data_IF_007715700769
#
_entry.id   IF_007715700769
#
_cell.length_a   1.000
_cell.length_b   1.000
_cell.length_c   1.000
_cell.angle_alpha   90.00
_cell.angle_beta   90.00
_cell.angle_gamma   90.00
#
_symmetry.space_group_name_H-M   'P 1'
#
loop_
_entity.id
_entity.type
_entity.pdbx_description
1 polymer ?
#
# COMPACT_ATOMS: atom_id res chain seq x y z
N UNK A 1 53.23 -12.16 -46.55
CA UNK A 1 52.89 -12.35 -44.89
C UNK A 1 51.62 -12.51 -45.40
N UNK A 2 50.71 -13.29 -44.59
CA UNK A 2 49.61 -13.49 -43.53
C UNK A 2 48.37 -13.21 -44.47
N UNK A 3 47.38 -12.79 -45.31
CA UNK A 3 46.37 -14.14 -44.67
C UNK A 3 45.34 -13.72 -44.22
N UNK A 4 44.06 -14.31 -44.63
CA UNK A 4 42.87 -14.20 -44.42
C UNK A 4 41.88 -12.84 -44.79
N UNK A 5 40.28 -12.51 -44.97
CA UNK A 5 39.62 -13.50 -45.34
C UNK A 5 38.20 -12.98 -44.69
N UNK A 6 37.09 -13.01 -46.12
CA UNK A 6 35.94 -13.34 -45.98
C UNK A 6 35.12 -11.88 -45.16
N UNK A 7 33.96 -11.24 -45.81
CA UNK A 7 32.88 -12.22 -46.46
C UNK A 7 31.81 -11.16 -47.06
N UNK A 8 31.18 -12.03 -48.30
CA UNK A 8 29.93 -11.56 -49.08
C UNK A 8 28.78 -10.83 -47.67
N UNK A 9 28.06 -9.69 -48.18
CA UNK A 9 26.32 -9.88 -47.89
C UNK A 9 25.92 -9.13 -48.80
N UNK A 10 25.41 -9.76 -50.06
CA UNK A 10 24.54 -9.02 -51.12
C UNK A 10 23.15 -8.90 -50.51
N UNK A 11 22.26 -7.79 -50.81
CA UNK A 11 21.11 -7.54 -51.88
C UNK A 11 19.77 -7.56 -50.77
N UNK A 12 18.97 -7.02 -51.45
CA UNK A 12 17.57 -7.15 -51.74
C UNK A 12 16.86 -6.34 -51.03
N UNK A 13 16.14 -5.38 -51.51
CA UNK A 13 15.38 -4.38 -51.24
C UNK A 13 13.89 -4.85 -51.46
N UNK A 14 12.84 -5.51 -50.56
CA UNK A 14 11.64 -5.69 -50.68
C UNK A 14 10.62 -4.34 -50.36
N UNK A 15 10.06 -3.96 -51.47
CA UNK A 15 8.33 -3.21 -51.68
C UNK A 15 7.76 -3.58 -50.73
N UNK A 16 7.07 -3.22 -49.82
CA UNK A 16 5.73 -3.44 -49.43
C UNK A 16 4.64 -2.60 -49.89
N UNK A 17 3.58 -3.30 -51.03
CA UNK A 17 2.55 -3.11 -51.20
C UNK A 17 1.40 -3.56 -50.18
N UNK A 18 0.67 -2.78 -49.45
CA UNK A 18 -0.03 -2.89 -48.07
C UNK A 18 -1.16 -3.88 -48.22
N UNK A 19 -1.96 -4.10 -47.34
CA UNK A 19 -3.10 -4.47 -46.50
C UNK A 19 -3.84 -4.13 -45.32
N UNK A 20 -4.17 -3.49 -45.57
CA UNK A 20 -5.47 -2.95 -44.63
C UNK A 20 -6.41 -4.01 -43.69
N UNK A 21 -6.26 -3.86 -42.32
CA UNK A 21 -7.43 -4.72 -41.47
C UNK A 21 -7.09 -5.76 -40.68
N UNK A 22 -7.32 -5.52 -39.24
CA UNK A 22 -7.35 -6.73 -38.42
C UNK A 22 -6.10 -6.85 -37.87
N UNK A 23 -5.50 -6.54 -36.70
CA UNK A 23 -4.51 -7.28 -35.93
C UNK A 23 -4.47 -8.82 -35.29
N UNK A 24 -4.39 -9.65 -36.11
CA UNK A 24 -3.82 -11.20 -35.74
C UNK A 24 -2.69 -10.87 -34.97
N UNK A 25 -2.71 -11.04 -33.37
CA UNK A 25 -1.32 -11.35 -32.68
C UNK A 25 -0.90 -12.70 -33.35
N UNK A 26 -0.13 -12.64 -33.64
CA UNK A 26 0.95 -13.84 -34.31
C UNK A 26 2.04 -14.72 -33.05
N UNK A 27 1.17 -15.68 -32.33
CA UNK A 27 2.08 -16.14 -31.68
C UNK A 27 3.36 -16.68 -31.53
N UNK A 28 4.43 -16.09 -30.36
CA UNK A 28 5.62 -16.71 -30.85
C UNK A 28 6.02 -17.22 -29.31
N UNK A 29 6.30 -18.76 -29.18
CA UNK A 29 6.67 -19.15 -28.69
C UNK A 29 7.84 -18.94 -27.87
N UNK A 30 7.93 -18.44 -26.78
CA UNK A 30 9.13 -18.38 -26.02
C UNK A 30 8.67 -18.34 -24.74
N UNK A 31 8.63 -19.46 -24.09
CA UNK A 31 8.56 -19.90 -22.64
C UNK A 31 9.03 -19.26 -21.98
N UNK A 32 8.88 -17.87 -21.20
CA UNK A 32 8.92 -17.58 -19.54
C UNK A 32 7.62 -16.67 -19.50
N UNK A 33 6.49 -17.28 -19.44
CA UNK A 33 4.85 -16.67 -18.67
C UNK A 33 5.50 -16.89 -17.21
N UNK A 34 6.21 -15.89 -16.70
CA UNK A 34 5.57 -15.53 -15.13
C UNK A 34 4.39 -15.23 -15.50
N UNK A 35 3.84 -16.23 -15.06
CA UNK A 35 2.14 -15.89 -14.59
C UNK A 35 2.27 -14.85 -13.49
N UNK A 36 2.36 -13.45 -13.64
CA UNK A 36 1.60 -12.65 -13.03
C UNK A 36 0.28 -13.10 -12.60
N UNK A 37 0.39 -13.94 -11.78
CA UNK A 37 -0.77 -14.97 -11.07
C UNK A 37 -1.86 -13.70 -10.18
N UNK A 38 -2.81 -13.69 -10.78
CA UNK A 38 -3.52 -12.55 -10.17
C UNK A 38 -3.71 -13.38 -9.05
N UNK A 39 -3.60 -13.80 -8.46
CA UNK A 39 -3.56 -14.55 -6.89
C UNK A 39 -4.35 -13.80 -6.01
N UNK A 40 -5.72 -13.88 -6.60
CA UNK A 40 -6.69 -13.78 -5.70
C UNK A 40 -7.03 -14.91 -4.79
N UNK A 41 -6.06 -14.91 -3.96
CA UNK A 41 -6.20 -15.81 -2.43
C UNK A 41 -6.44 -14.82 -1.58
N UNK A 42 -7.50 -14.64 -1.01
CA UNK A 42 -8.15 -14.14 0.15
C UNK A 42 -6.53 -14.18 1.29
N UNK A 43 -5.45 -13.89 1.19
CA UNK A 43 -4.75 -13.42 1.90
C UNK A 43 -4.57 -12.46 3.03
N UNK A 44 -4.92 -12.70 4.39
CA UNK A 44 -5.19 -11.90 5.52
C UNK A 44 -3.67 -11.05 5.44
N UNK A 45 -3.51 -9.84 5.29
CA UNK A 45 -2.77 -9.10 5.45
C UNK A 45 -2.22 -8.64 7.40
N UNK A 46 -1.10 -8.64 7.20
CA UNK A 46 -0.39 -8.26 8.35
C UNK A 46 0.26 -6.82 8.06
N UNK A 47 -0.57 -5.79 8.29
CA UNK A 47 0.17 -4.08 8.26
C UNK A 47 1.21 -4.07 9.27
N UNK A 48 2.06 -3.13 8.75
CA UNK A 48 3.21 -2.67 9.98
C UNK A 48 3.24 -1.48 9.83
N UNK A 49 3.28 -0.69 11.13
CA UNK A 49 3.20 0.66 11.04
C UNK A 49 4.81 0.78 12.05
N UNK A 50 5.67 1.39 11.21
CA UNK A 50 7.59 1.61 11.70
C UNK A 50 6.80 2.70 12.74
N UNK A 51 8.08 2.20 13.27
CA UNK A 51 8.45 3.46 14.53
C UNK A 51 9.12 4.69 13.85
N UNK A 52 8.49 5.84 14.51
CA UNK A 52 8.74 7.40 14.19
C UNK A 52 8.58 8.19 15.28
N UNK A 53 8.95 9.75 14.67
CA UNK A 53 8.85 10.92 15.69
C UNK A 53 7.53 10.92 16.41
N UNK A 54 7.52 10.32 17.18
CA UNK A 54 6.10 10.70 18.27
C UNK A 54 4.99 9.45 18.29
N UNK A 55 5.65 8.48 17.19
CA UNK A 55 4.37 7.32 16.40
C UNK A 55 5.25 5.75 17.12
N UNK A 56 4.61 4.81 18.22
CA UNK A 56 5.12 3.66 17.95
C UNK A 56 5.60 2.32 16.97
N UNK A 57 5.90 1.90 16.82
CA UNK A 57 5.97 0.86 16.13
C UNK A 57 4.56 -0.31 16.43
N UNK A 58 4.10 -0.95 15.30
CA UNK A 58 2.93 -1.74 15.88
C UNK A 58 2.63 -3.05 14.64
N UNK A 59 2.05 -4.12 14.66
CA UNK A 59 1.63 -4.81 13.75
C UNK A 59 -0.19 -5.10 13.93
N UNK A 60 -0.87 -5.50 12.81
CA UNK A 60 -2.38 -5.25 13.10
C UNK A 60 -2.17 -6.61 11.83
N UNK A 61 -3.06 -7.79 12.46
CA UNK A 61 -3.23 -8.92 11.58
C UNK A 61 -5.13 -8.46 10.98
N UNK A 62 -5.10 -8.35 9.52
CA UNK A 62 -6.46 -8.18 9.15
C UNK A 62 -7.14 -8.92 8.27
N UNK A 63 -8.08 -9.52 8.94
CA UNK A 63 -8.33 -10.83 8.01
C UNK A 63 -8.96 -10.68 6.52
N UNK A 64 -8.98 -11.48 5.96
CA UNK A 64 -9.31 -11.48 4.20
C UNK A 64 -10.50 -12.29 4.39
N UNK A 65 -11.60 -11.52 3.82
CA UNK A 65 -12.83 -12.46 2.84
C UNK A 65 -12.28 -12.99 1.99
N UNK A 66 -13.57 -13.45 1.22
CA UNK A 66 -12.92 -14.58 0.04
C UNK A 66 -13.70 -13.09 -0.81
N UNK A 67 -13.11 -13.27 -2.39
CA UNK A 67 -12.71 -12.14 -3.19
C UNK A 67 -12.50 -10.73 -2.72
N UNK A 68 -12.37 -10.43 -1.12
CA UNK A 68 -11.77 -9.35 -0.82
C UNK A 68 -10.45 -9.18 -0.58
N UNK A 69 -10.19 -7.52 -0.79
CA UNK A 69 -8.51 -7.43 -0.15
C UNK A 69 -8.83 -6.96 0.69
N UNK A 70 -7.86 -6.70 2.10
CA UNK A 70 -8.07 -6.78 3.54
C UNK A 70 -7.41 -4.98 3.43
N UNK A 71 -7.53 -4.15 3.39
CA UNK A 71 -6.52 -2.68 3.85
C UNK A 71 -6.99 -1.95 4.94
N UNK A 72 -5.64 -0.69 5.01
CA UNK A 72 -6.12 -0.40 6.72
C UNK A 72 -6.81 1.20 6.43
N UNK A 73 -7.58 1.58 7.22
CA UNK A 73 -8.21 2.41 7.54
C UNK A 73 -7.73 3.07 8.63
N UNK A 74 -7.31 4.71 8.92
CA UNK A 74 -7.44 5.32 9.86
C UNK A 74 -8.87 6.35 10.43
N UNK A 75 -9.10 6.10 11.34
CA UNK A 75 -10.52 6.91 11.99
C UNK A 75 -10.38 7.04 13.26
N UNK A 76 -11.38 8.20 13.83
CA UNK A 76 -11.27 8.36 14.91
C UNK A 76 -12.19 7.39 15.46
N UNK A 77 -11.92 7.33 17.12
CA UNK A 77 -12.68 7.24 18.38
C UNK A 77 -12.30 8.24 19.17
N UNK A 78 -13.56 8.94 19.46
CA UNK A 78 -13.70 10.06 20.27
C UNK A 78 -12.03 10.72 20.32
N UNK A 79 -11.39 10.44 21.20
CA UNK A 79 -10.21 10.93 21.49
C UNK A 79 -8.55 10.37 21.25
N UNK A 80 -8.90 9.09 20.51
CA UNK A 80 -7.92 8.17 20.06
C UNK A 80 -8.19 8.02 18.56
N UNK A 81 -7.13 8.25 18.04
CA UNK A 81 -6.67 7.14 16.81
C UNK A 81 -6.65 6.20 16.36
N UNK A 82 -7.89 5.22 15.82
CA UNK A 82 -8.15 4.16 15.24
C UNK A 82 -7.26 3.51 14.17
N UNK A 83 -6.38 2.52 13.97
CA UNK A 83 -6.07 1.85 12.83
C UNK A 83 -6.94 0.60 12.58
N UNK A 84 -8.20 0.67 11.96
CA UNK A 84 -8.84 -0.16 11.90
C UNK A 84 -8.99 -0.96 10.30
N UNK A 85 -8.93 -2.53 10.28
CA UNK A 85 -8.69 -3.46 9.45
C UNK A 85 -10.13 -3.28 8.28
N UNK A 86 -10.23 -3.12 7.11
CA UNK A 86 -10.86 -3.08 6.06
C UNK A 86 -11.12 -3.96 5.21
N UNK A 87 -12.17 -4.51 4.61
CA UNK A 87 -12.27 -4.98 3.24
C UNK A 87 -13.01 -4.40 1.95
N UNK A 88 -12.53 -4.53 0.57
CA UNK A 88 -13.25 -3.97 -0.75
C UNK A 88 -13.52 -5.24 -1.65
N UNK A 89 -14.26 -5.19 -2.08
CA UNK A 89 -14.33 -6.52 -3.38
C UNK A 89 -12.81 -5.87 -4.07
N UNK A 90 -12.25 -7.31 -4.20
CA UNK A 90 -10.76 -7.15 -4.81
C UNK A 90 -11.57 -7.20 -6.56
N UNK A 91 -10.79 -6.17 -7.33
CA UNK A 91 -11.28 -5.63 -8.42
C UNK A 91 -9.63 -5.62 -9.73
N UNK A 92 -9.45 -7.14 -9.94
CA UNK A 92 -7.93 -6.93 -10.71
C UNK A 92 -6.63 -6.93 -10.25
N UNK A 93 -5.62 -6.21 -10.61
CA UNK A 93 -4.28 -5.62 -10.05
C UNK A 93 -4.40 -4.72 -8.79
N UNK A 94 -5.10 -4.69 -8.04
CA UNK A 94 -5.49 -3.69 -7.43
C UNK A 94 -4.48 -3.96 -6.15
N UNK A 95 -3.70 -2.46 -6.01
CA UNK A 95 -3.12 -2.46 -5.13
C UNK A 95 -3.02 -1.34 -3.94
N UNK A 96 -3.21 -1.80 -2.94
CA UNK A 96 -4.27 -0.38 -1.86
C UNK A 96 -3.13 0.82 -1.25
N UNK A 97 -2.24 0.95 -1.98
CA UNK A 97 -1.33 1.85 -0.91
C UNK A 97 -2.02 3.48 -1.63
N UNK A 98 -1.82 3.67 -0.61
CA UNK A 98 -2.84 5.27 -0.08
C UNK A 98 -2.19 5.74 0.73
N UNK A 99 -1.99 7.30 1.22
CA UNK A 99 -1.51 7.98 2.01
C UNK A 99 -2.70 8.02 3.46
N UNK A 100 -2.81 7.37 4.62
CA UNK A 100 -3.88 7.16 5.57
C UNK A 100 -3.52 8.96 6.27
N UNK A 101 -4.58 9.71 6.34
CA UNK A 101 -4.91 10.99 6.69
C UNK A 101 -5.95 11.24 8.23
N UNK A 102 -5.54 11.40 9.51
CA UNK A 102 -6.52 11.49 9.67
C UNK A 102 -6.58 12.60 11.10
N UNK A 103 -7.15 13.91 10.83
CA UNK A 103 -7.35 14.77 11.95
C UNK A 103 -7.93 14.50 13.72
N UNK A 104 -7.73 14.86 14.96
CA UNK A 104 -7.93 14.28 15.76
C UNK A 104 -9.55 15.21 16.54
N UNK A 105 -10.01 14.95 17.46
CA UNK A 105 -10.85 15.93 17.75
C UNK A 105 -10.41 16.33 19.23
N UNK A 106 -10.54 17.81 19.90
CA UNK A 106 -11.96 18.52 20.23
C UNK A 106 -11.82 19.84 20.17
N UNK A 107 -12.40 20.74 19.75
CA UNK A 107 -12.49 22.93 19.67
C UNK A 107 -12.40 22.95 18.51
N UNK A 108 -12.47 24.41 18.30
CA UNK A 108 -12.36 25.48 17.71
C UNK A 108 -11.58 25.98 17.56
N UNK A 109 -10.25 25.37 17.72
CA UNK A 109 -8.63 25.47 17.38
C UNK A 109 -8.18 24.05 16.49
N UNK A 110 -6.99 24.33 16.22
CA UNK A 110 -6.35 23.75 15.83
C UNK A 110 -6.08 22.35 16.02
N UNK A 111 -6.37 20.96 14.97
CA UNK A 111 -6.46 19.56 15.78
C UNK A 111 -4.97 19.18 15.51
N UNK A 112 -5.27 17.87 16.38
CA UNK A 112 -4.11 17.09 15.94
C UNK A 112 -3.63 16.07 14.58
N UNK A 113 -2.97 16.02 14.03
CA UNK A 113 -3.01 15.16 12.49
C UNK A 113 -2.20 14.07 12.84
N UNK A 114 -2.53 12.96 12.71
CA UNK A 114 -2.05 11.34 12.17
C UNK A 114 -1.88 11.33 10.74
N UNK A 115 -0.44 11.47 9.99
CA UNK A 115 -0.49 10.74 8.48
C UNK A 115 0.78 9.76 8.39
N UNK A 116 -0.19 8.63 8.15
CA UNK A 116 0.81 7.74 7.77
C UNK A 116 0.97 7.31 6.17
N UNK A 117 2.10 7.67 5.62
CA UNK A 117 2.74 7.48 4.28
C UNK A 117 3.24 5.65 3.86
N UNK A 118 2.58 5.24 2.96
CA UNK A 118 3.28 3.90 2.33
C UNK A 118 4.92 4.32 2.01
N UNK A 119 5.16 2.84 2.66
CA UNK A 119 6.76 3.00 2.26
C UNK A 119 6.78 1.06 1.27
N UNK A 120 6.24 0.78 2.01
CA UNK A 120 6.66 -0.64 0.98
C UNK A 120 4.52 -0.96 1.24
N UNK A 121 4.56 -2.75 0.45
CA UNK A 121 3.77 -3.50 0.72
C UNK A 121 3.57 -3.94 2.37
N UNK A 122 2.10 -3.26 2.66
CA UNK A 122 1.92 -3.33 3.53
C UNK A 122 2.71 -2.74 5.09
N UNK A 123 3.25 -1.53 4.32
CA UNK A 123 4.01 -0.56 5.41
C UNK A 123 3.91 0.35 5.60
N UNK A 124 3.82 1.14 6.46
CA UNK A 124 3.88 2.26 6.69
C UNK A 124 4.57 3.33 7.59
N UNK A 125 5.08 4.74 7.74
CA UNK A 125 5.49 5.28 8.46
C UNK A 125 4.16 6.17 9.21
N UNK A 126 4.12 6.78 10.06
CA UNK A 126 3.50 7.76 10.39
C UNK A 126 3.84 8.97 11.05
N UNK A 127 3.80 10.10 11.37
CA UNK A 127 3.86 11.55 11.68
C UNK A 127 2.71 11.69 11.89
N UNK A 128 2.85 12.45 13.65
CA UNK A 128 2.18 12.76 14.39
C UNK A 128 2.14 14.02 14.54
N UNK A 129 1.37 15.16 14.14
CA UNK A 129 1.16 16.61 14.30
C UNK A 129 0.60 16.96 15.17
N UNK A 130 1.01 17.75 16.55
CA UNK A 130 -0.17 18.72 17.95
C UNK A 130 -1.00 19.57 17.11
N UNK A 131 -2.08 20.64 17.71
CA UNK A 131 -2.72 21.22 17.97
C UNK A 131 -1.76 22.95 17.48
N UNK A 132 -0.36 22.58 17.33
CA UNK A 132 0.59 23.63 17.75
C UNK A 132 1.29 23.58 16.25
N UNK A 133 0.89 22.30 15.39
CA UNK A 133 1.91 22.00 14.17
C UNK A 133 3.61 21.17 15.20
N UNK A 134 3.75 20.65 16.22
CA UNK A 134 4.71 20.28 16.98
C UNK A 134 5.00 18.71 17.13
N UNK A 135 5.97 18.48 16.94
CA UNK A 135 5.95 16.82 16.87
C UNK A 135 6.60 16.34 18.28
N UNK A 136 6.59 16.86 19.17
CA UNK A 136 6.53 16.62 20.57
C UNK A 136 5.52 15.69 21.27
N UNK A 137 4.50 16.18 20.99
CA UNK A 137 3.37 14.74 21.65
C UNK A 137 3.63 13.55 21.25
N UNK A 138 3.52 12.18 21.95
CA UNK A 138 3.95 11.37 21.74
C UNK A 138 2.76 10.16 22.08
N UNK A 139 1.95 9.37 20.73
CA UNK A 139 1.10 8.75 20.85
C UNK A 139 1.42 7.54 21.46
N UNK A 140 0.85 6.53 22.08
CA UNK A 140 0.90 5.60 22.96
C UNK A 140 -0.03 4.43 21.97
N UNK A 141 0.28 3.26 22.09
CA UNK A 141 -0.94 2.30 22.10
C UNK A 141 -1.99 1.85 23.39
N UNK A 142 -2.69 2.34 23.07
CA UNK A 142 -4.06 2.45 24.54
C UNK A 142 -4.45 0.84 24.53
N UNK A 143 -4.96 0.30 23.56
CA UNK A 143 -5.60 -0.35 22.93
C UNK A 143 -4.65 -1.27 21.84
N UNK A 144 -3.92 -2.66 22.09
CA UNK A 144 -3.20 -3.30 20.86
C UNK A 144 -4.26 -3.94 20.31
N UNK A 145 -4.02 -4.43 19.46
CA UNK A 145 -5.13 -5.33 18.18
C UNK A 145 -6.32 -6.37 18.83
N UNK A 146 -7.31 -5.68 19.27
CA UNK A 146 -8.60 -6.29 19.34
C UNK A 146 -9.72 -6.24 18.54
N UNK A 147 -10.59 -6.78 18.42
CA UNK A 147 -12.26 -6.91 18.08
C UNK A 147 -12.78 -5.81 18.48
N UNK A 148 -13.35 -4.81 17.33
CA UNK A 148 -14.54 -4.14 18.34
C UNK A 148 -15.69 -4.51 18.31
N UNK A 149 -17.08 -3.87 18.63
CA UNK A 149 -17.89 -4.62 19.18
C UNK A 149 -18.83 -4.98 17.69
N UNK A 150 -18.48 -4.51 16.41
CA UNK A 150 -18.71 -4.57 15.36
C UNK A 150 -18.19 -5.93 14.39
N UNK A 151 -17.17 -5.75 15.32
CA UNK A 151 -16.27 -7.29 14.70
C UNK A 151 -15.03 -7.01 13.98
N UNK A 152 -14.62 -5.79 13.75
CA UNK A 152 -13.73 -5.50 12.80
C UNK A 152 -12.32 -5.28 14.01
N UNK A 153 -11.75 -6.35 13.55
CA UNK A 153 -10.27 -5.82 14.14
C UNK A 153 -9.67 -4.13 13.89
N UNK A 154 -9.07 -3.72 15.53
CA UNK A 154 -8.62 -2.30 15.49
C UNK A 154 -7.37 -2.19 16.46
N UNK A 155 -6.54 -1.49 16.29
CA UNK A 155 -5.50 -0.71 17.59
C UNK A 155 -5.67 0.95 17.28
N UNK A 156 -5.98 0.90 19.05
CA UNK A 156 -6.38 2.46 19.09
C UNK A 156 -4.59 3.37 19.82
N UNK A 157 -4.12 4.15 19.01
CA UNK A 157 -3.54 4.90 19.82
C UNK A 157 -4.18 6.48 20.45
N UNK A 158 -3.62 6.44 21.77
CA UNK A 158 -3.73 7.76 22.40
C UNK A 158 -2.78 9.17 22.21
N UNK A 159 -3.07 10.28 22.22
CA UNK A 159 -2.36 11.26 22.69
C UNK A 159 -1.57 11.12 24.10
N UNK A 160 -0.27 10.98 24.28
CA UNK A 160 0.20 11.35 25.70
C UNK A 160 0.64 12.86 26.05
N UNK A 161 -0.03 13.71 25.99
CA UNK A 161 0.50 14.86 26.68
C UNK A 161 1.71 14.58 27.26
N UNK A 162 3.31 15.28 27.20
CA UNK A 162 4.31 15.18 27.20
C UNK A 162 4.15 16.23 28.76
N UNK A 163 3.36 16.17 29.81
CA UNK A 163 3.50 17.36 30.62
C UNK A 163 4.64 17.89 30.87
N UNK A 164 5.27 18.72 30.55
CA UNK A 164 6.77 19.55 30.88
C UNK A 164 6.37 20.19 32.38
#
# INVERSE_FOLDING_TARGET
>A
MVGVGSAKLLGGALVIAGVSGGAYAVLSPFLSANSLEAQSTSSSRTFRILESSGVPAFLINCPAEVDSIAYLELALSYEDFVFRCETKTAQGSDVVASTLVKEGAYGNATKDKLTCTFQAPDQYTCTHLDQNGGQDSKLVVKKTEHKSEQGKVEVHLKVVSSKK
#
